data_IF_600917374133
#
_entry.id   IF_600917374133
#
_cell.length_a   1.000
_cell.length_b   1.000
_cell.length_c   1.000
_cell.angle_alpha   90.00
_cell.angle_beta   90.00
_cell.angle_gamma   90.00
#
_symmetry.space_group_name_H-M   'P 1'
#
loop_
_entity.id
_entity.type
_entity.pdbx_description
1 polymer ?
#
# COMPACT_ATOMS: atom_id res chain seq x y z
N UNK A 1 -17.93 -15.00 4.38
CA UNK A 1 -18.53 -14.00 5.00
C UNK A 1 -19.89 -13.60 3.82
N UNK A 2 -21.29 -14.43 3.75
CA UNK A 2 -21.89 -14.48 2.51
C UNK A 2 -22.64 -13.32 2.63
N UNK A 3 -22.59 -12.07 2.45
CA UNK A 3 -23.78 -11.42 2.43
C UNK A 3 -23.88 -10.02 2.93
N UNK A 4 -22.85 -10.24 4.21
CA UNK A 4 -22.68 -9.01 5.01
C UNK A 4 -21.73 -7.91 4.28
N UNK A 5 -22.01 -6.44 4.69
CA UNK A 5 -21.09 -5.22 4.06
C UNK A 5 -19.95 -5.55 5.34
N UNK A 6 -18.81 -5.17 4.62
CA UNK A 6 -17.86 -5.23 5.31
C UNK A 6 -17.51 -4.17 5.69
N UNK A 7 -17.59 -3.75 7.40
CA UNK A 7 -17.31 -2.40 7.94
C UNK A 7 -16.19 -1.71 7.47
N UNK A 8 -15.64 -0.64 7.14
CA UNK A 8 -14.12 0.05 7.23
C UNK A 8 -13.09 -0.33 8.55
N UNK A 9 -13.78 -0.36 9.30
CA UNK A 9 -13.18 -0.71 11.11
C UNK A 9 -12.38 -2.02 10.44
N UNK A 10 -13.05 -3.12 9.67
CA UNK A 10 -12.29 -4.51 9.14
C UNK A 10 -10.42 -4.17 8.72
N UNK A 11 -10.28 -2.93 8.82
CA UNK A 11 -9.00 -2.54 8.34
C UNK A 11 -8.84 -2.12 6.52
N UNK A 12 -9.90 -1.77 6.24
CA UNK A 12 -9.80 -1.40 5.09
C UNK A 12 -9.29 0.07 4.59
N UNK A 13 -8.47 0.49 5.38
CA UNK A 13 -7.35 1.54 4.76
C UNK A 13 -5.89 1.52 4.01
N UNK A 14 -5.22 2.32 3.82
CA UNK A 14 -3.96 2.42 3.15
C UNK A 14 -3.14 3.09 4.43
N UNK A 15 -2.28 2.32 4.92
CA UNK A 15 -1.68 3.07 5.97
C UNK A 15 -0.12 3.26 5.46
N UNK A 16 0.44 4.89 5.70
CA UNK A 16 1.55 5.30 4.86
C UNK A 16 2.54 5.56 5.92
N UNK A 17 3.49 5.01 6.89
CA UNK A 17 4.14 5.31 7.83
C UNK A 17 5.78 5.99 7.49
N UNK A 18 5.89 6.99 7.98
CA UNK A 18 7.10 7.28 7.52
C UNK A 18 8.01 7.41 9.13
N UNK A 19 9.50 6.97 9.43
CA UNK A 19 10.07 7.04 10.41
C UNK A 19 11.04 7.88 10.27
N UNK A 20 11.32 9.32 10.83
CA UNK A 20 13.15 9.49 10.61
C UNK A 20 14.47 8.93 10.95
N UNK A 21 15.26 8.60 9.86
CA UNK A 21 16.01 8.06 10.52
C UNK A 21 17.62 8.84 10.41
N UNK A 22 17.44 9.95 10.44
CA UNK A 22 18.13 11.61 10.36
C UNK A 22 18.54 11.62 8.67
N UNK A 23 19.49 13.12 8.56
CA UNK A 23 19.67 13.33 7.59
C UNK A 23 18.83 13.83 6.64
N UNK A 24 17.49 13.59 6.60
CA UNK A 24 16.69 13.64 5.35
C UNK A 24 16.22 12.98 5.14
N UNK A 25 16.44 11.64 5.83
CA UNK A 25 16.12 10.19 5.42
C UNK A 25 15.19 9.41 6.00
N UNK A 26 14.40 8.90 6.00
CA UNK A 26 13.15 8.28 6.67
C UNK A 26 13.05 6.18 6.76
N UNK A 27 13.11 5.70 7.42
CA UNK A 27 12.47 4.10 7.29
C UNK A 27 10.81 4.60 7.01
N UNK A 28 10.62 3.71 6.02
CA UNK A 28 8.74 3.63 5.72
C UNK A 28 8.51 2.39 5.40
N UNK A 29 7.20 1.85 6.18
CA UNK A 29 6.56 0.74 6.04
C UNK A 29 5.30 0.85 6.11
N UNK A 30 4.14 0.31 5.75
CA UNK A 30 2.71 0.14 5.80
C UNK A 30 2.15 -0.61 4.79
N UNK A 31 0.90 -0.59 4.22
CA UNK A 31 -0.03 -1.18 3.64
C UNK A 31 -1.09 -0.42 2.12
N UNK A 32 -1.32 -0.86 1.12
CA UNK A 32 -2.05 -0.72 0.66
C UNK A 32 -3.21 -1.71 0.72
N UNK A 33 -4.40 -1.03 0.47
CA UNK A 33 -5.56 -1.81 0.47
C UNK A 33 -5.82 -1.74 -0.98
N UNK A 34 -6.45 -2.80 -1.75
CA UNK A 34 -6.39 -2.35 -3.32
C UNK A 34 -7.39 -3.76 -3.68
N UNK A 35 -8.08 -3.61 -4.89
CA UNK A 35 -8.64 -4.51 -5.59
C UNK A 35 -7.72 -4.91 -6.27
N UNK A 36 -7.67 -6.29 -7.25
CA UNK A 36 -7.33 -7.15 -8.38
C UNK A 36 -6.45 -6.66 -9.36
N UNK A 37 -6.98 -5.05 -9.81
CA UNK A 37 -6.96 -5.01 -11.25
C UNK A 37 -5.70 -3.86 -10.69
N UNK A 38 -6.04 -3.31 -9.58
CA UNK A 38 -4.86 -2.01 -9.12
C UNK A 38 -3.27 -2.81 -8.69
N UNK A 39 -3.44 -3.65 -7.73
CA UNK A 39 -2.26 -4.53 -7.69
C UNK A 39 -0.64 -4.61 -8.45
N UNK A 40 -1.24 -4.49 -9.84
CA UNK A 40 -0.27 -4.95 -10.77
C UNK A 40 0.70 -3.38 -11.07
N UNK A 41 -0.19 -2.06 -10.89
CA UNK A 41 -0.16 -0.49 -11.21
C UNK A 41 0.55 -0.07 -9.77
N UNK A 42 0.37 -0.69 -8.65
CA UNK A 42 0.86 -0.24 -7.40
C UNK A 42 2.37 -0.91 -7.20
N UNK A 43 2.17 -1.99 -7.78
CA UNK A 43 3.66 -2.93 -7.71
C UNK A 43 4.81 -2.00 -8.84
N UNK A 44 3.99 -1.97 -9.61
CA UNK A 44 5.43 -0.94 -10.56
C UNK A 44 5.77 0.77 -10.21
N UNK A 45 4.81 1.25 -9.58
CA UNK A 45 5.15 2.41 -9.22
C UNK A 45 5.90 2.49 -8.36
N UNK A 46 5.86 1.23 -6.97
CA UNK A 46 7.28 1.46 -5.94
C UNK A 46 7.66 0.96 -6.34
N UNK A 47 8.11 -0.38 -7.02
CA UNK A 47 9.39 -0.67 -7.36
C UNK A 47 10.05 0.28 -8.57
N UNK A 48 9.31 1.10 -9.08
CA UNK A 48 9.95 2.14 -10.00
C UNK A 48 10.62 3.30 -9.27
N UNK A 49 10.13 3.49 -7.47
CA UNK A 49 10.79 4.22 -6.92
C UNK A 49 11.93 3.90 -6.03
N UNK A 50 12.05 2.32 -6.56
CA UNK A 50 13.31 1.72 -5.51
C UNK A 50 12.57 1.45 -4.17
N UNK A 51 11.07 1.12 -3.91
CA UNK A 51 10.38 0.40 -2.74
C UNK A 51 9.92 -0.71 -2.88
N UNK A 52 10.84 -1.69 -1.76
CA UNK A 52 10.50 -3.17 -1.69
C UNK A 52 9.33 -4.03 -1.34
N UNK A 53 8.82 -4.57 -2.29
CA UNK A 53 7.62 -5.16 -1.86
C UNK A 53 7.57 -6.56 -1.11
N UNK A 54 7.21 -6.34 0.56
CA UNK A 54 7.29 -7.65 1.41
C UNK A 54 6.42 -8.37 0.86
N UNK A 55 5.26 -8.17 1.14
CA UNK A 55 4.06 -9.15 0.80
C UNK A 55 3.40 -8.45 0.30
N UNK A 56 2.41 -9.82 -0.42
CA UNK A 56 0.79 -9.80 -1.20
C UNK A 56 0.18 -10.85 -0.13
N UNK A 57 -0.97 -9.96 -0.15
CA UNK A 57 -1.92 -11.77 0.69
C UNK A 57 -3.62 -10.79 0.79
N UNK A 58 -4.53 -11.98 1.24
CA UNK A 58 -5.51 -11.11 1.67
C UNK A 58 -6.35 -11.42 2.89
N UNK A 59 -7.47 -10.81 3.73
CA UNK A 59 -7.80 -10.85 5.01
C UNK A 59 -8.96 -11.86 4.74
N UNK A 60 -9.85 -11.80 3.87
CA UNK A 60 -11.31 -12.69 3.35
C UNK A 60 -10.65 -13.60 2.37
N UNK A 61 -11.55 -14.38 1.71
CA UNK A 61 -11.90 -15.44 0.51
C UNK A 61 -13.20 -14.81 -0.28
N UNK A 62 -13.86 -14.58 0.53
CA UNK A 62 -15.09 -14.33 -0.16
C UNK A 62 -15.53 -12.87 -0.45
N UNK A 63 -14.80 -11.95 -0.16
CA UNK A 63 -16.29 -10.53 -0.29
C UNK A 63 -15.68 -10.35 -1.44
N UNK A 64 -16.52 -9.37 -2.01
CA UNK A 64 -16.77 -8.82 -3.65
C UNK A 64 -16.63 -7.45 -3.00
N UNK A 65 -15.92 -6.50 -4.47
CA UNK A 65 -14.73 -6.97 -4.83
C UNK A 65 -13.63 -7.56 -3.77
N UNK A 66 -12.84 -8.85 -4.68
CA UNK A 66 -11.67 -9.29 -3.47
C UNK A 66 -10.75 -8.52 -3.31
N UNK A 67 -10.26 -8.07 -2.01
CA UNK A 67 -10.02 -7.01 -1.78
C UNK A 67 -8.02 -7.74 -1.20
N UNK A 68 -6.93 -7.14 -1.54
CA UNK A 68 -5.62 -7.22 -1.67
C UNK A 68 -4.65 -6.43 -0.80
N UNK A 69 -3.90 -6.96 0.10
CA UNK A 69 -2.99 -6.23 1.25
C UNK A 69 -1.76 -6.45 0.96
N UNK A 70 -1.09 -5.24 0.64
CA UNK A 70 0.14 -5.44 0.06
C UNK A 70 1.10 -4.48 1.12
N UNK A 71 1.95 -5.36 1.33
CA UNK A 71 3.13 -4.35 2.35
C UNK A 71 4.78 -4.28 1.53
N UNK A 72 5.58 -3.19 1.95
CA UNK A 72 6.37 -2.78 1.45
C UNK A 72 6.89 -2.08 2.55
N UNK A 73 8.39 -1.99 1.85
CA UNK A 73 9.40 -1.35 2.67
C UNK A 73 10.15 -0.80 2.25
N UNK A 74 11.48 0.57 2.60
CA UNK A 74 12.42 1.14 1.89
C UNK A 74 13.18 2.10 3.05
N UNK A 75 14.15 2.30 2.91
CA UNK A 75 14.53 3.39 4.01
C UNK A 75 15.64 4.12 2.97
N UNK A 76 15.60 5.42 2.73
CA UNK A 76 15.60 6.41 1.78
C UNK A 76 15.79 7.84 2.43
N UNK A 77 15.79 8.73 1.52
CA UNK A 77 15.65 10.23 1.28
C UNK A 77 13.98 10.56 1.15
N UNK A 78 13.77 10.90 2.45
CA UNK A 78 11.97 11.26 2.66
C UNK A 78 11.29 12.00 1.87
N UNK A 79 11.66 12.68 1.22
CA UNK A 79 11.03 13.55 -0.02
C UNK A 79 10.86 12.50 -0.77
N UNK A 80 11.85 12.01 -1.45
CA UNK A 80 11.83 10.84 -2.83
C UNK A 80 11.05 10.03 -2.69
N UNK A 81 10.68 8.89 -1.11
CA UNK A 81 10.10 8.11 -0.53
C UNK A 81 8.40 8.50 -0.84
N UNK A 82 8.51 9.68 -0.27
CA UNK A 82 6.26 10.71 -0.28
C UNK A 82 6.48 10.40 -1.77
N UNK A 83 7.46 11.26 -2.95
CA UNK A 83 7.09 11.34 -4.19
C UNK A 83 6.35 9.75 -4.77
N UNK A 84 6.87 8.69 -4.68
CA UNK A 84 7.41 7.29 -5.04
C UNK A 84 5.57 6.79 -4.43
N UNK A 85 5.25 7.24 -3.49
CA UNK A 85 4.37 6.95 -2.10
C UNK A 85 3.05 7.47 -2.89
N UNK A 86 3.07 8.65 -3.23
CA UNK A 86 1.87 9.09 -4.01
C UNK A 86 2.01 8.90 -5.33
N UNK A 87 2.90 8.51 -5.98
CA UNK A 87 2.54 7.82 -7.70
C UNK A 87 1.73 6.45 -7.46
N UNK A 88 2.13 5.73 -5.87
CA UNK A 88 1.51 4.63 -6.02
C UNK A 88 0.39 4.89 -5.39
N UNK A 89 -0.37 5.53 -4.64
CA UNK A 89 -1.35 5.90 -4.33
C UNK A 89 -2.49 6.59 -5.63
N UNK A 90 -1.47 7.62 -6.25
CA UNK A 90 -2.46 7.69 -7.43
C UNK A 90 -2.67 6.24 -8.79
N UNK A 91 -2.10 5.59 -8.34
CA UNK A 91 -1.84 4.16 -9.40
C UNK A 91 -3.65 3.58 -8.59
N UNK A 92 -4.20 3.68 -7.47
CA UNK A 92 -5.07 3.45 -6.89
C UNK A 92 -6.55 4.37 -7.07
N UNK A 93 -7.72 3.44 -7.21
CA UNK A 93 -8.92 4.15 -7.16
C UNK A 93 -9.48 5.01 -5.92
N UNK A 94 -8.32 5.16 -5.29
CA UNK A 94 -8.83 5.50 -3.84
C UNK A 94 -8.70 7.74 -4.33
N UNK A 95 -9.50 8.60 -4.05
CA UNK A 95 -9.37 9.28 -4.67
C UNK A 95 -10.00 10.51 -2.83
#
# INVERSE_FOLDING_TARGET
>A
MSGMLIPPSMGLATALNFQPTGNGRAAINGDFVMTAAEVQDVVQALRGGGIDIVAIHNHGFDEQPRLFYMHFWAENDAVALARTLRAAVDATAAR
#
